data_IF_780648648590
#
_entry.id   IF_780648648590
#
_cell.length_a   1.000
_cell.length_b   1.000
_cell.length_c   1.000
_cell.angle_alpha   90.00
_cell.angle_beta   90.00
_cell.angle_gamma   90.00
#
_symmetry.space_group_name_H-M   'P 1'
#
loop_
_entity.id
_entity.type
_entity.pdbx_description
1 polymer ?
#
# COMPACT_ATOMS: atom_id res chain seq x y z
N UNK A 1 -6.18 -28.24 10.67
CA UNK A 1 -4.82 -28.16 11.39
C UNK A 1 -4.80 -26.50 11.01
N UNK A 2 -3.99 -25.70 11.43
CA UNK A 2 -3.79 -24.11 11.45
C UNK A 2 -3.13 -24.18 10.02
N UNK A 3 -2.67 -23.49 9.25
CA UNK A 3 -1.90 -23.45 8.29
C UNK A 3 -0.68 -23.17 8.23
N UNK A 4 -0.30 -22.68 9.26
CA UNK A 4 0.43 -22.12 9.87
C UNK A 4 1.18 -23.13 10.58
N UNK A 5 0.06 -23.98 11.82
CA UNK A 5 1.39 -25.10 12.56
C UNK A 5 1.67 -25.71 11.51
N UNK A 6 0.64 -25.97 10.24
CA UNK A 6 1.28 -27.48 8.99
C UNK A 6 2.34 -26.72 8.24
N UNK A 7 2.61 -25.71 8.22
CA UNK A 7 4.06 -24.59 7.59
C UNK A 7 4.74 -25.40 8.85
N UNK A 8 5.10 -24.53 9.67
CA UNK A 8 5.85 -24.88 11.29
C UNK A 8 6.50 -26.73 10.92
N UNK A 9 5.17 -27.34 10.78
CA UNK A 9 5.69 -28.52 10.99
C UNK A 9 6.33 -29.15 9.59
N UNK A 10 6.14 -28.73 8.50
CA UNK A 10 6.41 -29.03 7.39
C UNK A 10 7.55 -28.42 7.33
N UNK A 11 8.34 -27.67 7.54
CA UNK A 11 9.44 -26.74 7.76
C UNK A 11 10.95 -28.08 8.43
N UNK A 12 10.52 -27.92 9.93
CA UNK A 12 10.80 -28.73 10.92
C UNK A 12 10.95 -30.49 10.03
N UNK A 13 10.15 -30.88 9.25
CA UNK A 13 10.17 -32.16 8.79
C UNK A 13 11.23 -32.43 7.36
N UNK A 14 11.22 -31.24 6.97
CA UNK A 14 12.31 -30.52 5.76
C UNK A 14 13.29 -31.02 6.29
N UNK A 15 13.84 -30.03 7.64
CA UNK A 15 14.95 -29.74 8.04
C UNK A 15 15.87 -30.73 8.14
N UNK A 16 14.84 -31.65 9.57
CA UNK A 16 15.44 -33.41 9.45
C UNK A 16 15.70 -33.97 8.25
N UNK A 17 15.08 -34.49 7.09
CA UNK A 17 15.01 -35.02 6.17
C UNK A 17 16.52 -34.51 5.42
N UNK A 18 16.88 -33.09 5.23
CA UNK A 18 18.16 -32.75 4.95
C UNK A 18 19.46 -32.79 5.69
N UNK A 19 19.07 -33.18 6.87
CA UNK A 19 19.94 -33.51 8.00
C UNK A 19 20.30 -34.91 7.88
N UNK A 20 19.37 -35.87 7.59
CA UNK A 20 19.18 -37.18 7.53
C UNK A 20 20.42 -37.87 6.32
N UNK A 21 19.76 -36.98 4.91
CA UNK A 21 20.43 -37.07 3.99
C UNK A 21 20.82 -35.94 3.21
N UNK A 22 22.19 -35.75 3.62
CA UNK A 22 22.95 -34.63 3.15
C UNK A 22 23.22 -34.67 1.18
N UNK A 23 23.15 -35.41 0.59
CA UNK A 23 23.28 -35.89 -0.58
C UNK A 23 22.09 -35.53 -1.49
N UNK A 24 21.34 -34.97 -0.92
CA UNK A 24 20.18 -34.53 -1.48
C UNK A 24 20.07 -32.87 -1.93
N UNK A 25 21.10 -32.38 -1.23
CA UNK A 25 21.26 -31.28 -2.06
C UNK A 25 22.28 -31.22 -3.28
N UNK A 26 23.08 -31.87 -3.81
CA UNK A 26 23.31 -32.43 -5.13
C UNK A 26 22.61 -32.42 -6.67
N UNK A 27 21.36 -32.87 -5.79
CA UNK A 27 19.98 -33.34 -7.14
C UNK A 27 19.08 -33.22 -6.43
N UNK A 28 18.66 -32.04 -7.56
CA UNK A 28 17.50 -31.29 -7.04
C UNK A 28 16.19 -31.70 -7.34
N UNK A 29 16.17 -32.57 -8.40
CA UNK A 29 15.05 -33.48 -8.53
C UNK A 29 15.02 -34.67 -7.57
N UNK A 30 15.78 -35.61 -6.74
CA UNK A 30 15.67 -36.75 -6.47
C UNK A 30 15.19 -35.93 -4.85
N UNK A 31 15.71 -34.44 -4.54
CA UNK A 31 15.03 -33.65 -3.29
C UNK A 31 13.69 -33.51 -3.35
N UNK A 32 13.49 -33.18 -4.33
CA UNK A 32 11.97 -32.90 -5.07
C UNK A 32 11.38 -33.87 -4.31
N UNK A 33 10.87 -35.07 -5.22
CA UNK A 33 10.91 -36.05 -5.04
C UNK A 33 10.67 -37.14 -3.63
N UNK A 34 11.79 -36.87 -3.06
CA UNK A 34 11.90 -37.34 -2.05
C UNK A 34 11.08 -36.66 -0.58
N UNK A 35 11.21 -35.29 -0.82
CA UNK A 35 10.53 -34.10 0.31
C UNK A 35 9.18 -34.13 -0.12
N UNK A 36 8.65 -34.40 -1.35
CA UNK A 36 7.01 -34.53 -1.74
C UNK A 36 6.62 -35.81 -1.28
N UNK A 37 6.96 -37.15 -1.42
CA UNK A 37 6.90 -38.61 -0.79
C UNK A 37 6.93 -38.72 0.74
N UNK A 38 7.31 -38.16 1.36
CA UNK A 38 7.77 -37.65 2.98
C UNK A 38 7.26 -36.90 3.82
N UNK A 39 6.81 -35.73 3.20
CA UNK A 39 6.23 -34.56 3.69
C UNK A 39 4.85 -34.47 3.77
N UNK A 40 4.21 -34.84 2.46
CA UNK A 40 3.25 -33.99 1.15
C UNK A 40 3.12 -32.45 1.27
N UNK A 41 4.84 -32.34 0.77
CA UNK A 41 4.95 -31.08 0.18
C UNK A 41 3.93 -30.28 -0.85
N UNK A 42 3.26 -30.85 -1.67
CA UNK A 42 2.36 -30.05 -2.81
C UNK A 42 1.37 -30.48 -2.55
N UNK A 43 0.89 -31.02 -1.27
CA UNK A 43 -0.22 -31.29 -0.92
C UNK A 43 -0.92 -29.71 -0.19
N UNK A 44 0.34 -29.54 0.85
CA UNK A 44 0.10 -28.52 1.79
C UNK A 44 0.61 -27.11 0.66
N UNK A 45 1.35 -27.36 -0.47
CA UNK A 45 1.32 -25.62 -1.14
C UNK A 45 -0.08 -25.88 -1.72
N UNK A 46 -0.68 -26.65 -2.93
CA UNK A 46 -1.88 -26.56 -2.84
C UNK A 46 -2.76 -25.89 -2.27
N UNK A 47 -2.82 -26.31 -1.02
CA UNK A 47 -3.71 -25.94 0.18
C UNK A 47 -3.72 -24.61 0.33
N UNK A 48 -2.55 -24.26 0.20
CA UNK A 48 -2.04 -22.88 0.75
C UNK A 48 -2.34 -21.95 -0.97
N UNK A 49 -2.01 -22.51 -1.96
CA UNK A 49 -2.11 -21.75 -3.11
C UNK A 49 -4.18 -21.21 -3.26
N UNK A 50 -5.06 -22.33 -2.94
CA UNK A 50 -5.89 -22.46 -2.91
C UNK A 50 -6.31 -21.00 -2.12
N UNK A 51 -6.65 -21.30 -1.06
CA UNK A 51 -6.22 -20.29 -0.12
C UNK A 51 -5.98 -18.75 -0.10
N UNK A 52 -5.22 -18.53 -1.02
CA UNK A 52 -4.15 -17.22 -1.10
C UNK A 52 -5.46 -16.62 -2.57
N UNK A 53 -5.59 -17.85 -3.40
CA UNK A 53 -6.85 -17.57 -4.51
C UNK A 53 -8.03 -16.82 -4.01
N UNK A 54 -8.40 -17.53 -3.24
CA UNK A 54 -9.43 -17.47 -2.48
C UNK A 54 -9.70 -15.89 -1.69
N UNK A 55 -8.43 -15.56 -0.33
CA UNK A 55 -8.74 -14.17 -0.45
C UNK A 55 -8.30 -12.87 -1.26
N UNK A 56 -7.20 -13.36 -2.41
CA UNK A 56 -7.53 -12.69 -3.37
C UNK A 56 -8.57 -12.25 -4.47
N UNK A 57 -9.96 -13.27 -4.35
CA UNK A 57 -10.89 -13.28 -4.42
C UNK A 57 -11.79 -12.55 -3.87
N UNK A 58 -12.11 -12.89 -2.38
CA UNK A 58 -12.54 -11.86 -1.46
C UNK A 58 -11.81 -10.10 -1.51
N UNK A 59 -10.49 -10.06 -1.40
CA UNK A 59 -10.15 -8.71 -1.66
C UNK A 59 -10.69 -7.92 -3.20
N UNK A 60 -10.56 -8.17 -3.67
CA UNK A 60 -10.78 -7.77 -5.40
C UNK A 60 -12.57 -7.27 -4.77
N UNK A 61 -13.20 -8.41 -4.71
CA UNK A 61 -14.54 -7.97 -4.50
C UNK A 61 -14.77 -7.02 -3.38
N UNK A 62 -14.10 -6.68 -2.34
CA UNK A 62 -14.21 -5.85 -1.33
C UNK A 62 -13.57 -4.60 -1.68
N UNK A 63 -12.52 -4.50 -2.54
CA UNK A 63 -12.42 -3.17 -3.49
C UNK A 63 -13.48 -2.77 -4.17
N UNK A 64 -13.89 -3.46 -4.74
CA UNK A 64 -15.12 -3.16 -5.81
C UNK A 64 -16.38 -2.33 -4.88
N UNK A 65 -16.57 -2.99 -3.56
CA UNK A 65 -17.90 -2.54 -3.09
C UNK A 65 -17.05 -1.08 -2.30
N UNK A 66 -16.28 -0.99 -1.66
CA UNK A 66 -15.51 0.18 -1.13
C UNK A 66 -15.24 1.20 -2.09
N UNK A 67 -15.36 0.75 -3.65
CA UNK A 67 -15.16 1.92 -4.65
C UNK A 67 -16.14 2.81 -4.71
N UNK A 68 -17.37 1.83 -4.78
CA UNK A 68 -19.03 2.12 -5.06
C UNK A 68 -19.52 3.05 -3.54
N UNK A 69 -18.99 2.66 -2.13
CA UNK A 69 -19.39 3.30 -1.26
C UNK A 69 -18.76 4.94 -1.48
N UNK A 70 -17.48 4.56 -1.96
CA UNK A 70 -16.62 6.36 -1.93
C UNK A 70 -17.17 6.85 -2.94
N UNK A 71 -17.17 6.61 -4.25
CA UNK A 71 -18.30 7.18 -5.21
C UNK A 71 -19.65 8.17 -4.88
N UNK A 72 -20.32 6.99 -3.90
CA UNK A 72 -21.63 7.77 -2.98
C UNK A 72 -21.10 8.71 -1.94
N UNK A 73 -20.38 8.66 -1.41
CA UNK A 73 -19.82 9.58 -0.53
C UNK A 73 -19.13 10.33 -1.12
N UNK A 74 -18.38 10.86 -2.09
CA UNK A 74 -17.86 12.02 -2.92
C UNK A 74 -19.42 13.01 -3.68
N UNK A 75 -20.27 11.77 -4.02
CA UNK A 75 -21.46 12.70 -4.27
C UNK A 75 -22.01 13.43 -3.38
N UNK A 76 -22.41 12.62 -2.14
CA UNK A 76 -23.19 13.36 -1.08
C UNK A 76 -21.88 14.86 -0.09
N UNK A 77 -20.72 14.29 -0.49
CA UNK A 77 -19.58 15.54 -0.17
C UNK A 77 -19.75 16.77 -1.39
N UNK A 78 -20.02 16.60 -2.16
CA UNK A 78 -20.85 17.75 -3.29
C UNK A 78 -21.85 18.40 -3.02
N UNK A 79 -22.60 17.54 -2.78
CA UNK A 79 -24.36 17.84 -2.48
C UNK A 79 -24.21 18.79 -1.23
N UNK A 80 -23.06 18.77 -0.32
CA UNK A 80 -23.25 19.25 1.29
C UNK A 80 -22.36 20.47 0.83
N UNK A 81 -21.33 20.69 -0.29
CA UNK A 81 -20.59 21.81 -0.35
C UNK A 81 -21.91 22.69 -1.06
N UNK A 82 -22.58 22.13 -1.59
CA UNK A 82 -23.71 23.10 -2.62
C UNK A 82 -24.68 23.34 -1.50
N UNK A 83 -24.89 23.08 -1.00
CA UNK A 83 -25.75 23.96 0.49
C UNK A 83 -24.58 24.45 1.10
N UNK A 84 -23.57 24.07 1.62
CA UNK A 84 -23.55 25.71 2.22
C UNK A 84 -23.02 26.65 1.01
N UNK A 85 -22.37 26.35 0.08
CA UNK A 85 -22.49 27.50 -0.77
C UNK A 85 -24.02 28.22 -0.71
N UNK A 86 -25.06 27.75 -1.13
CA UNK A 86 -26.33 27.97 -1.09
C UNK A 86 -26.42 28.82 0.23
N UNK A 87 -26.32 28.30 1.37
CA UNK A 87 -26.56 28.96 2.35
C UNK A 87 -25.79 30.31 2.57
N UNK A 88 -24.43 30.12 2.18
CA UNK A 88 -23.76 31.51 1.94
C UNK A 88 -24.08 32.42 1.37
N UNK A 89 -24.69 31.94 0.47
CA UNK A 89 -25.32 33.42 -1.23
C UNK A 89 -26.65 33.42 -0.43
N UNK A 90 -27.42 33.02 0.79
CA UNK A 90 -28.66 33.43 0.96
C UNK A 90 -28.00 34.33 2.43
N UNK A 91 -27.30 33.96 3.15
CA UNK A 91 -26.55 34.93 3.95
C UNK A 91 -25.99 36.79 3.45
N UNK A 92 -25.42 36.24 2.31
CA UNK A 92 -24.88 37.37 1.61
C UNK A 92 -25.55 38.58 0.94
N UNK A 93 -26.39 37.67 0.42
CA UNK A 93 -28.18 38.53 -0.01
C UNK A 93 -28.82 39.05 1.30
N UNK A 94 -29.16 38.73 2.01
CA UNK A 94 -29.52 39.01 3.91
C UNK A 94 -28.96 39.83 4.39
N UNK A 95 -27.71 40.42 3.97
CA UNK A 95 -26.47 41.17 4.42
C UNK A 95 -26.47 41.00 6.26
N UNK A 96 -26.55 39.12 6.48
CA UNK A 96 -26.31 38.86 7.29
C UNK A 96 -24.51 38.32 8.17
N UNK A 97 -24.33 38.78 8.58
CA UNK A 97 -23.00 37.74 8.81
C UNK A 97 -22.93 36.84 10.33
N UNK A 98 -23.90 36.79 10.58
CA UNK A 98 -24.37 35.64 11.72
C UNK A 98 -25.71 35.18 12.09
N UNK A 99 -26.06 33.84 12.21
CA UNK A 99 -27.50 33.45 11.87
C UNK A 99 -27.57 32.72 12.92
N UNK A 100 -28.21 32.21 14.24
CA UNK A 100 -28.45 31.50 15.11
C UNK A 100 -29.11 30.47 15.13
N UNK A 101 -29.42 29.53 14.54
CA UNK A 101 -30.64 28.53 14.87
C UNK A 101 -30.85 27.55 16.01
N UNK A 102 -31.52 26.91 16.24
CA UNK A 102 -31.75 25.83 17.37
C UNK A 102 -30.54 25.07 17.67
N UNK A 103 -30.31 24.35 16.05
CA UNK A 103 -29.29 22.96 15.84
C UNK A 103 -27.89 23.38 15.61
N UNK A 104 -27.69 24.99 14.74
CA UNK A 104 -26.29 25.24 14.62
C UNK A 104 -26.56 26.54 14.75
N UNK A 105 -25.01 27.35 14.65
CA UNK A 105 -24.77 28.94 14.33
C UNK A 105 -23.90 29.06 13.26
N UNK A 106 -24.70 29.61 12.19
CA UNK A 106 -23.78 30.25 11.31
C UNK A 106 -23.06 31.43 10.98
N UNK A 107 -22.35 31.57 10.33
CA UNK A 107 -21.40 32.77 10.60
C UNK A 107 -20.32 33.04 9.37
N UNK A 108 -20.62 34.09 8.98
CA UNK A 108 -19.68 33.86 7.33
C UNK A 108 -18.16 34.79 7.76
N UNK A 109 -17.53 33.50 7.60
CA UNK A 109 -15.77 34.20 7.93
C UNK A 109 -15.43 35.13 6.86
N UNK A 110 -14.89 36.28 6.96
CA UNK A 110 -13.82 36.92 6.57
C UNK A 110 -12.92 36.31 5.46
N UNK A 111 -13.18 36.53 4.56
CA UNK A 111 -11.43 35.62 3.61
C UNK A 111 -10.50 35.88 3.97
N UNK A 112 -10.41 34.67 4.62
CA UNK A 112 -8.54 34.62 4.88
C UNK A 112 -7.41 35.03 4.10
N UNK A 113 -6.57 36.15 4.20
CA UNK A 113 -5.63 36.07 3.23
C UNK A 113 -4.86 34.74 2.79
N UNK A 114 -4.92 34.49 1.61
CA UNK A 114 -4.03 33.08 1.58
C UNK A 114 -3.18 33.57 0.33
N UNK A 115 -1.88 33.13 0.71
CA UNK A 115 -0.49 33.50 0.25
C UNK A 115 -0.55 32.42 -1.17
N UNK A 116 -1.01 32.55 -2.48
CA UNK A 116 -1.01 31.70 -3.48
C UNK A 116 0.52 32.11 -4.61
N UNK A 117 1.54 31.25 -3.92
CA UNK A 117 2.45 31.20 -4.81
C UNK A 117 2.17 30.95 -6.27
N UNK A 118 2.04 31.75 -6.90
CA UNK A 118 2.24 31.67 -8.19
C UNK A 118 3.56 31.27 -9.34
N UNK A 119 5.10 31.49 -9.00
CA UNK A 119 6.02 31.20 -8.94
C UNK A 119 6.82 31.12 -7.88
N UNK A 120 7.25 29.95 -7.79
CA UNK A 120 8.02 29.36 -6.66
C UNK A 120 9.58 29.86 -7.24
N UNK A 121 9.92 30.03 -8.45
CA UNK A 121 11.31 30.70 -8.90
C UNK A 121 11.54 31.84 -8.73
N UNK A 122 10.86 32.77 -8.77
CA UNK A 122 10.66 34.21 -8.21
C UNK A 122 10.71 34.50 -6.87
N UNK A 123 10.86 33.66 -6.14
CA UNK A 123 10.46 33.86 -4.61
C UNK A 123 11.73 34.38 -3.97
N UNK A 124 11.81 35.16 -3.14
CA UNK A 124 13.11 35.55 -2.86
C UNK A 124 13.80 34.50 -1.70
N UNK A 125 14.70 34.09 -1.54
CA UNK A 125 15.78 33.73 -0.38
C UNK A 125 15.37 33.51 0.48
N UNK A 126 14.47 32.53 1.01
CA UNK A 126 13.79 32.45 2.33
C UNK A 126 12.40 31.95 2.42
N UNK A 127 11.80 32.20 1.31
CA UNK A 127 10.43 31.84 1.51
C UNK A 127 10.01 30.17 0.68
N UNK A 128 11.22 29.72 0.43
CA UNK A 128 10.93 28.64 -0.65
C UNK A 128 11.81 27.61 0.65
N UNK A 129 11.26 26.25 0.61
CA UNK A 129 12.46 24.86 1.26
C UNK A 129 12.48 24.10 0.04
N UNK A 130 13.92 24.17 0.36
CA UNK A 130 14.40 22.94 -0.63
C UNK A 130 14.73 21.37 -0.26
N UNK A 131 13.82 20.71 -0.53
CA UNK A 131 13.53 19.33 0.04
C UNK A 131 14.45 18.56 -0.73
N UNK A 132 15.55 17.84 -0.32
CA UNK A 132 16.85 16.97 -0.85
C UNK A 132 16.58 15.95 -1.13
N UNK A 133 15.62 15.11 -1.57
CA UNK A 133 15.14 13.60 -2.22
C UNK A 133 16.08 13.31 -2.58
N UNK A 134 16.50 11.87 -2.05
CA UNK A 134 17.31 10.74 -2.49
C UNK A 134 16.55 10.33 -3.81
N UNK A 135 17.01 10.47 -5.33
CA UNK A 135 16.71 9.57 -6.09
C UNK A 135 16.89 8.05 -5.97
N UNK A 136 16.68 7.15 -5.69
CA UNK A 136 16.81 5.56 -5.19
C UNK A 136 17.07 5.50 -6.78
N UNK A 137 16.27 5.55 -7.70
CA UNK A 137 16.79 5.00 -9.19
C UNK A 137 18.23 5.32 -9.48
N UNK A 138 18.21 6.70 -9.65
CA UNK A 138 19.91 7.20 -10.10
C UNK A 138 21.07 6.52 -9.02
N UNK A 139 20.81 6.54 -7.73
CA UNK A 139 21.49 5.87 -6.50
C UNK A 139 21.58 4.00 -7.04
N UNK A 140 20.60 3.60 -7.20
CA UNK A 140 20.51 2.16 -7.64
C UNK A 140 21.51 2.06 -8.90
N UNK A 141 21.64 2.54 -9.87
CA UNK A 141 21.69 2.36 -11.12
C UNK A 141 23.76 2.69 -10.91
N UNK A 142 23.94 3.60 -10.21
CA UNK A 142 25.29 4.19 -10.26
C UNK A 142 25.68 3.04 -8.83
N UNK A 143 24.76 2.63 -7.98
CA UNK A 143 25.62 1.35 -7.70
C UNK A 143 25.50 0.10 -8.18
N UNK A 144 25.08 0.10 -8.60
CA UNK A 144 25.23 -1.21 -9.81
C UNK A 144 26.23 -0.84 -10.84
N UNK A 145 26.47 0.19 -11.46
CA UNK A 145 27.79 0.41 -12.38
C UNK A 145 29.10 0.27 -11.48
N UNK A 146 29.28 0.01 -9.93
CA UNK A 146 30.04 0.12 -9.09
C UNK A 146 30.74 1.32 -8.85
N UNK A 147 29.82 2.03 -9.23
CA UNK A 147 30.07 3.53 -7.83
C UNK A 147 30.01 3.47 -6.78
N UNK A 148 30.97 3.73 -5.64
CA UNK A 148 30.64 4.19 -4.28
C UNK A 148 30.08 5.86 -4.08
N UNK A 149 28.35 5.46 -3.72
CA UNK A 149 28.02 6.69 -3.11
C UNK A 149 27.88 6.48 -2.04
N UNK A 150 28.48 7.26 -0.92
CA UNK A 150 28.65 7.70 0.06
C UNK A 150 27.05 7.78 1.19
N UNK A 151 26.29 6.95 1.47
CA UNK A 151 25.23 7.24 2.21
C UNK A 151 23.83 6.47 1.75
N UNK A 152 24.81 5.10 0.55
CA UNK A 152 23.95 4.66 -0.11
C UNK A 152 24.45 2.77 -0.32
N UNK A 153 23.71 1.94 0.34
CA UNK A 153 24.21 0.58 -0.03
C UNK A 153 23.04 0.12 -0.80
N UNK A 154 24.06 -1.30 -1.64
CA UNK A 154 22.90 -2.28 -2.16
C UNK A 154 22.57 -3.97 -1.19
N UNK A 155 21.41 -3.25 -0.56
CA UNK A 155 20.83 -4.10 -0.19
C UNK A 155 20.62 -5.66 -0.96
N UNK A 156 20.36 -6.63 -0.60
CA UNK A 156 19.43 -7.63 -1.25
C UNK A 156 18.36 -8.02 -0.90
N UNK A 157 17.56 -7.43 -1.49
CA UNK A 157 16.06 -7.63 -0.93
C UNK A 157 15.54 -9.36 -0.61
N UNK A 158 14.48 -9.75 -0.05
CA UNK A 158 14.17 -10.63 0.27
C UNK A 158 13.36 -11.36 -0.98
N UNK A 159 14.13 -12.72 -1.03
CA UNK A 159 13.19 -13.37 -2.13
C UNK A 159 11.43 -13.52 -1.91
N UNK A 160 11.12 -13.22 -3.05
CA UNK A 160 9.83 -13.29 -3.43
C UNK A 160 9.01 -14.33 -4.36
N UNK A 161 8.18 -14.96 -3.83
CA UNK A 161 7.09 -16.03 -4.52
C UNK A 161 6.69 -15.90 -5.70
N UNK A 162 6.70 -15.61 -6.83
CA UNK A 162 6.08 -15.23 -8.13
C UNK A 162 4.99 -16.67 -8.52
N UNK A 163 3.62 -16.28 -8.27
CA UNK A 163 2.67 -17.04 -8.47
C UNK A 163 2.30 -16.70 -9.59
N UNK A 164 1.98 -17.48 -11.09
CA UNK A 164 1.57 -17.09 -12.22
C UNK A 164 0.25 -18.35 -12.27
N UNK A 165 -1.15 -18.12 -12.47
CA UNK A 165 -2.22 -19.00 -12.52
C UNK A 165 -2.37 -18.98 -13.85
N UNK A 166 -2.36 -20.13 -14.54
CA UNK A 166 -2.98 -20.93 -15.72
C UNK A 166 -4.44 -20.50 -16.18
#
# INVERSE_FOLDING_TARGET
MNAHMEAGYLKAEIDRLMDQYPELEDDETLRADMLDGETDLTRVMERLLDRRQSARGMNDAAKERAGAIMERSKRYGRQEEAFSALMLSIMERANLDKLTLPEATLSIRKPSVSVNVTAIDELPQGYFQTERKADKKAIGDALKRGDEIPGAELMMGKETLSVRVK
#
